data_IF_151233595341
#
_entry.id   IF_151233595341
#
_cell.length_a   1.000
_cell.length_b   1.000
_cell.length_c   1.000
_cell.angle_alpha   90.00
_cell.angle_beta   90.00
_cell.angle_gamma   90.00
#
_symmetry.space_group_name_H-M   'P 1'
#
loop_
_entity.id
_entity.type
_entity.pdbx_description
1 polymer ?
#
# COMPACT_ATOMS: atom_id res chain seq x y z
N UNK A 1 1.57 23.95 0.47
CA UNK A 1 1.32 23.35 -1.11
C UNK A 1 -0.26 24.65 -1.05
N UNK A 2 0.18 24.87 -2.58
CA UNK A 2 -1.39 25.94 -3.19
C UNK A 2 -2.14 25.21 -3.25
N UNK A 3 -3.39 25.39 -3.42
CA UNK A 3 -4.89 24.61 -4.10
C UNK A 3 -4.33 23.98 -5.39
N UNK A 4 -3.35 24.97 -6.48
CA UNK A 4 -2.98 24.89 -7.86
C UNK A 4 -2.22 23.18 -7.79
N UNK A 5 -0.97 23.26 -6.69
CA UNK A 5 0.14 22.56 -6.40
C UNK A 5 -0.13 21.16 -6.02
N UNK A 6 -1.83 21.33 -5.19
CA UNK A 6 -2.30 19.86 -4.79
C UNK A 6 -3.21 19.34 -5.98
N UNK A 7 -3.58 19.99 -6.50
CA UNK A 7 -4.49 19.72 -7.44
C UNK A 7 -3.31 18.69 -9.07
N UNK A 8 -2.50 19.64 -8.86
CA UNK A 8 -1.41 18.75 -9.76
C UNK A 8 -0.77 17.09 -8.87
N UNK A 9 -0.95 16.74 -7.57
CA UNK A 9 -0.73 15.65 -6.79
C UNK A 9 -1.42 14.59 -7.28
N UNK A 10 -0.95 13.58 -7.62
CA UNK A 10 -1.79 12.25 -7.97
C UNK A 10 -2.51 12.03 -6.94
N UNK A 11 -4.14 12.05 -7.20
CA UNK A 11 -5.18 12.36 -6.28
C UNK A 11 -5.12 10.69 -5.24
N UNK A 12 -5.13 9.94 -6.04
CA UNK A 12 -5.14 8.51 -5.06
C UNK A 12 -4.18 8.36 -3.78
N UNK A 13 -3.38 9.41 -3.94
CA UNK A 13 -2.07 9.46 -2.59
C UNK A 13 -2.55 10.56 -1.52
N UNK A 14 -3.57 11.20 -2.06
CA UNK A 14 -4.39 12.35 -0.95
C UNK A 14 -5.65 11.14 -0.14
N UNK A 15 -5.43 11.66 1.13
CA UNK A 15 -5.92 10.27 2.13
C UNK A 15 -7.90 10.63 2.66
N UNK A 16 -8.20 10.57 1.81
CA UNK A 16 -9.99 10.55 2.51
C UNK A 16 -9.96 9.40 3.93
N UNK A 17 -11.25 9.23 4.54
CA UNK A 17 -11.27 8.51 5.25
C UNK A 17 -11.68 6.86 4.92
N UNK A 18 -12.36 6.91 2.98
CA UNK A 18 -12.66 6.03 2.27
C UNK A 18 -11.04 5.23 2.36
N UNK A 19 -10.33 5.56 1.54
CA UNK A 19 -8.77 5.23 1.59
C UNK A 19 -7.94 4.50 2.51
N UNK A 20 -8.23 5.47 3.40
CA UNK A 20 -7.99 5.09 4.94
C UNK A 20 -8.48 3.46 5.51
N UNK A 21 -9.55 3.60 5.55
CA UNK A 21 -10.23 2.07 5.48
C UNK A 21 -9.90 1.13 4.64
N UNK A 22 -9.32 1.52 3.27
CA UNK A 22 -9.31 0.31 2.39
C UNK A 22 -7.48 0.36 2.49
N UNK A 23 -6.76 0.90 2.65
CA UNK A 23 -5.60 0.46 3.36
C UNK A 23 -5.19 -0.19 4.76
N UNK A 24 -6.09 0.25 5.53
CA UNK A 24 -6.10 -0.32 6.88
C UNK A 24 -6.59 -2.16 6.40
N UNK A 25 -7.62 -2.24 5.32
CA UNK A 25 -7.84 -3.43 4.89
C UNK A 25 -6.82 -4.24 4.55
N UNK A 26 -5.89 -3.69 3.30
CA UNK A 26 -4.98 -4.40 3.11
C UNK A 26 -3.84 -4.84 3.90
N UNK A 27 -3.49 -3.98 4.76
CA UNK A 27 -2.60 -4.44 6.15
C UNK A 27 -3.01 -5.42 6.79
N UNK A 28 -4.35 -5.35 7.51
CA UNK A 28 -4.75 -6.33 8.25
C UNK A 28 -4.71 -7.91 7.55
N UNK A 29 -5.05 -7.83 6.05
CA UNK A 29 -4.94 -8.89 5.04
C UNK A 29 -3.31 -9.48 4.96
N UNK A 30 -2.84 -8.23 5.21
CA UNK A 30 -1.13 -9.12 4.76
C UNK A 30 0.00 -8.59 4.86
N UNK A 31 0.08 -8.35 6.48
CA UNK A 31 0.90 -7.74 7.53
C UNK A 31 1.34 -8.43 8.74
N UNK A 32 1.97 -9.46 8.78
CA UNK A 32 2.81 -10.31 9.92
C UNK A 32 2.21 -9.28 11.37
N UNK A 33 2.12 -9.90 11.86
CA UNK A 33 1.70 -9.25 13.64
C UNK A 33 3.69 -9.07 14.02
N UNK A 34 4.38 -9.91 13.52
CA UNK A 34 5.70 -10.30 14.22
C UNK A 34 6.35 -10.63 12.70
N UNK A 35 7.60 -9.94 13.02
CA UNK A 35 8.72 -10.10 11.83
C UNK A 35 10.10 -10.56 12.13
N UNK A 36 11.07 -11.57 12.17
CA UNK A 36 11.97 -11.22 12.59
C UNK A 36 13.41 -11.43 11.81
N UNK A 37 14.25 -11.44 12.10
CA UNK A 37 15.35 -11.56 10.13
C UNK A 37 15.05 -13.29 9.77
N UNK A 38 14.88 -14.10 10.66
CA UNK A 38 15.18 -15.44 9.83
C UNK A 38 13.93 -15.79 8.75
N UNK A 39 12.78 -14.72 8.80
CA UNK A 39 11.56 -14.94 8.21
C UNK A 39 11.74 -14.22 7.23
N UNK A 40 12.66 -13.62 6.76
CA UNK A 40 13.18 -13.31 5.63
C UNK A 40 13.97 -14.06 4.67
N UNK A 41 14.47 -14.99 5.09
CA UNK A 41 14.20 -16.09 4.25
C UNK A 41 13.41 -17.15 4.07
N UNK A 42 12.18 -16.82 4.21
CA UNK A 42 11.14 -17.35 3.92
C UNK A 42 10.38 -17.10 2.25
N UNK A 43 10.32 -18.16 1.96
CA UNK A 43 10.30 -17.59 -0.28
C UNK A 43 8.60 -17.89 0.28
N UNK A 44 7.57 -18.01 0.93
CA UNK A 44 6.12 -17.56 1.31
C UNK A 44 5.87 -15.68 1.29
N UNK A 45 7.35 -14.91 2.47
CA UNK A 45 6.96 -13.81 2.74
C UNK A 45 7.18 -12.94 1.71
N UNK A 46 7.94 -13.45 0.40
CA UNK A 46 8.53 -12.82 -1.11
C UNK A 46 6.99 -12.45 -1.22
N UNK A 47 6.22 -13.76 -1.67
CA UNK A 47 4.95 -13.92 -2.18
C UNK A 47 3.86 -12.85 -1.67
N UNK A 48 3.49 -12.82 0.10
CA UNK A 48 2.99 -12.28 0.67
C UNK A 48 3.27 -10.51 0.46
N UNK A 49 4.22 -10.47 0.27
CA UNK A 49 5.43 -8.90 0.06
C UNK A 49 4.71 -8.28 -1.29
N UNK A 50 4.83 -9.18 -2.53
CA UNK A 50 4.32 -8.93 -3.78
C UNK A 50 2.65 -8.54 -3.73
N UNK A 51 1.87 -9.64 -2.72
CA UNK A 51 0.66 -9.46 -2.77
C UNK A 51 0.36 -7.91 -2.03
N UNK A 52 0.78 -7.92 -1.16
CA UNK A 52 0.69 -6.34 -0.72
C UNK A 52 0.71 -5.63 -1.62
N UNK A 53 2.05 -5.66 -1.90
CA UNK A 53 2.22 -4.37 -3.21
C UNK A 53 1.52 -4.43 -4.39
N UNK A 54 1.14 -5.22 -4.79
CA UNK A 54 -0.22 -5.03 -5.56
C UNK A 54 -1.34 -4.39 -4.99
N UNK A 55 -1.54 -4.85 -4.37
CA UNK A 55 -2.93 -4.46 -3.58
C UNK A 55 -2.88 -2.97 -2.96
N UNK A 56 -2.00 -2.61 -2.86
CA UNK A 56 -1.60 -1.44 -2.31
C UNK A 56 -1.15 -0.60 -3.65
N UNK A 57 -1.13 -0.80 -4.52
CA UNK A 57 -0.79 -0.30 -5.96
C UNK A 57 -2.07 -0.22 -6.48
N UNK A 58 -3.49 -1.02 -6.25
CA UNK A 58 -4.46 -0.52 -6.27
C UNK A 58 -5.62 0.43 -5.51
N UNK A 59 -5.26 0.24 -4.45
CA UNK A 59 -5.71 1.55 -3.42
C UNK A 59 -5.82 2.98 -4.02
N UNK A 60 -4.25 2.87 -4.15
CA UNK A 60 -3.64 4.25 -4.46
C UNK A 60 -4.00 4.54 -5.67
N UNK A 61 -3.68 3.97 -6.36
CA UNK A 61 -4.35 4.05 -8.10
C UNK A 61 -2.79 4.33 -8.82
N UNK A 62 -1.98 3.58 -8.23
CA UNK A 62 -0.61 3.90 -8.62
C UNK A 62 -0.15 2.45 -9.89
N UNK A 63 -0.75 1.36 -10.84
CA UNK A 63 -0.64 0.79 -11.37
C UNK A 63 0.19 1.35 -12.74
N UNK A 64 -0.56 2.27 -13.11
CA UNK A 64 0.13 3.08 -14.09
C UNK A 64 1.36 4.16 -13.88
N UNK A 65 1.81 4.02 -12.82
CA UNK A 65 3.12 4.54 -12.39
C UNK A 65 4.36 3.82 -12.28
N UNK A 66 4.10 1.89 -11.88
CA UNK A 66 5.21 1.00 -11.85
C UNK A 66 5.86 0.61 -13.62
#
# INVERSE_FOLDING_TARGET
MTDDEIDACHQGVLMDEETIDELQEVVRRTYRDRLAPADLADPLFAGESREAREALLDVLDLEGLC
#
